data_IF_186009545289
#
_entry.id   IF_186009545289
#
_cell.length_a   1.000
_cell.length_b   1.000
_cell.length_c   1.000
_cell.angle_alpha   90.00
_cell.angle_beta   90.00
_cell.angle_gamma   90.00
#
_symmetry.space_group_name_H-M   'P 1'
#
loop_
_entity.id
_entity.type
_entity.pdbx_description
1 polymer ?
#
# COMPACT_ATOMS: atom_id res chain seq x y z
N UNK A 1 4.18 4.29 -24.22
CA UNK A 1 3.73 3.13 -23.44
C UNK A 1 2.87 2.88 -22.27
N UNK A 2 1.49 3.03 -23.03
CA UNK A 2 0.41 3.18 -22.27
C UNK A 2 -0.24 1.94 -21.46
N UNK A 3 -0.12 0.90 -21.92
CA UNK A 3 -0.50 -0.62 -21.32
C UNK A 3 -0.12 -1.28 -20.36
N UNK A 4 0.53 -0.41 -19.03
CA UNK A 4 0.50 -1.73 -18.29
C UNK A 4 0.56 -0.88 -16.72
N UNK A 5 -1.00 -0.46 -16.94
CA UNK A 5 -1.14 0.58 -15.20
C UNK A 5 -1.40 -0.72 -13.99
N UNK A 6 -1.92 -2.13 -14.53
CA UNK A 6 -2.17 -3.13 -13.69
C UNK A 6 -1.14 -2.84 -12.62
N UNK A 7 0.50 -2.79 -13.32
CA UNK A 7 1.86 -2.74 -12.26
C UNK A 7 1.65 -1.60 -11.81
N UNK A 8 1.40 -0.68 -11.65
CA UNK A 8 1.30 0.23 -10.96
C UNK A 8 -0.04 0.93 -10.05
N UNK A 9 -0.96 1.27 -10.44
CA UNK A 9 -2.05 1.29 -9.68
C UNK A 9 -3.25 0.16 -8.87
N UNK A 10 -4.12 0.58 -8.26
CA UNK A 10 -5.11 -0.35 -7.96
C UNK A 10 -4.57 -1.29 -6.10
N UNK A 11 -5.59 -2.39 -6.05
CA UNK A 11 -5.55 -2.95 -4.51
C UNK A 11 -4.69 -4.06 -4.61
N UNK A 12 -3.82 -4.15 -3.78
CA UNK A 12 -2.88 -5.09 -3.79
C UNK A 12 -2.98 -6.36 -3.02
N UNK A 13 -2.75 -7.17 -3.13
CA UNK A 13 -2.81 -8.73 -2.52
C UNK A 13 -1.24 -9.22 -1.77
N UNK A 14 -1.45 -10.14 -1.24
CA UNK A 14 -0.18 -10.82 -0.64
C UNK A 14 0.35 -11.79 -2.17
N UNK A 15 1.35 -11.96 -2.31
CA UNK A 15 1.92 -13.03 -3.19
C UNK A 15 2.27 -14.04 -2.71
N UNK A 16 2.66 -15.22 -3.06
CA UNK A 16 2.98 -16.59 -2.69
C UNK A 16 2.49 -17.12 -1.80
N UNK A 17 0.94 -17.09 -1.60
CA UNK A 17 -0.20 -17.64 -0.94
C UNK A 17 -1.16 -17.67 -1.58
N UNK A 18 -2.29 -18.26 -0.77
CA UNK A 18 -3.58 -18.09 -1.91
C UNK A 18 -4.16 -16.98 -1.60
N UNK A 19 -4.85 -16.29 -3.27
CA UNK A 19 -5.62 -14.99 -3.55
C UNK A 19 -6.88 -15.05 -2.41
N UNK A 20 -7.01 -14.11 -1.62
CA UNK A 20 -8.56 -14.49 -0.94
C UNK A 20 -9.80 -13.78 -2.02
N UNK A 21 -10.59 -14.47 -1.33
CA UNK A 21 -11.57 -14.12 -2.66
C UNK A 21 -12.33 -12.80 -2.53
N UNK A 22 -12.24 -11.82 -1.13
CA UNK A 22 -12.34 -10.58 -0.79
C UNK A 22 -11.61 -9.51 -2.30
N UNK A 23 -10.96 -10.29 -3.07
CA UNK A 23 -10.01 -9.38 -3.75
C UNK A 23 -11.17 -8.86 -4.94
N UNK A 24 -11.13 -7.48 -5.51
CA UNK A 24 -12.02 -7.04 -6.03
C UNK A 24 -11.83 -7.72 -7.69
N UNK A 25 -12.92 -8.31 -8.38
CA UNK A 25 -13.07 -9.17 -9.28
C UNK A 25 -12.77 -10.58 -9.09
N UNK A 26 -12.90 -11.64 -7.96
CA UNK A 26 -11.98 -12.54 -7.37
C UNK A 26 -12.12 -13.66 -8.47
N UNK A 27 -13.46 -13.87 -9.69
CA UNK A 27 -13.02 -14.60 -10.85
C UNK A 27 -12.01 -14.65 -11.44
N UNK A 28 -11.68 -14.37 -11.70
CA UNK A 28 -9.96 -13.86 -12.27
C UNK A 28 -8.62 -14.33 -11.79
N UNK A 29 -9.09 -14.71 -10.19
CA UNK A 29 -8.04 -15.25 -9.62
C UNK A 29 -7.40 -16.34 -9.89
N UNK A 30 -8.14 -17.15 -10.46
CA UNK A 30 -8.17 -18.55 -11.16
C UNK A 30 -7.05 -18.32 -12.35
N UNK A 31 -7.13 -17.28 -13.13
CA UNK A 31 -6.25 -16.96 -14.62
C UNK A 31 -4.48 -16.56 -13.92
N UNK A 32 -4.43 -16.60 -12.21
CA UNK A 32 -3.09 -16.09 -12.01
C UNK A 32 -2.29 -17.96 -12.01
N UNK A 33 -1.05 -17.79 -12.63
CA UNK A 33 -0.44 -19.05 -12.52
C UNK A 33 -0.28 -19.53 -11.32
N UNK A 34 0.34 -18.88 -10.19
CA UNK A 34 0.36 -19.32 -8.59
C UNK A 34 -0.74 -20.21 -8.23
N UNK A 35 -2.22 -19.68 -9.19
CA UNK A 35 -3.19 -20.39 -8.33
C UNK A 35 -3.21 -21.73 -8.64
N UNK A 36 -2.62 -22.11 -9.56
CA UNK A 36 -2.69 -24.04 -10.06
C UNK A 36 -1.21 -24.37 -9.82
N UNK A 37 -0.19 -23.26 -8.44
CA UNK A 37 0.86 -24.60 -8.32
C UNK A 37 0.21 -24.58 -6.66
N UNK A 38 0.68 -25.78 -5.97
CA UNK A 38 0.53 -25.85 -4.66
C UNK A 38 1.31 -25.73 -4.09
N UNK A 39 2.69 -25.16 -4.20
CA UNK A 39 3.18 -23.86 -3.43
C UNK A 39 2.72 -22.91 -2.78
N UNK A 40 2.20 -22.65 -3.60
CA UNK A 40 1.45 -20.88 -3.26
C UNK A 40 -0.05 -21.18 -3.17
N UNK A 41 -0.80 -21.93 -3.49
CA UNK A 41 -2.42 -21.73 -3.99
C UNK A 41 -3.10 -23.11 -2.30
N UNK A 42 -2.22 -22.55 -1.49
CA UNK A 42 -2.59 -23.19 -0.14
C UNK A 42 -3.04 -21.96 1.10
N UNK A 43 -3.43 -22.13 1.86
CA UNK A 43 -3.76 -20.25 3.00
C UNK A 43 -2.24 -19.72 3.57
N UNK A 44 -1.48 -20.65 3.50
CA UNK A 44 0.14 -19.77 3.90
C UNK A 44 0.95 -19.99 2.82
N UNK A 45 0.70 -20.37 1.71
CA UNK A 45 2.16 -20.65 0.24
C UNK A 45 3.39 -20.46 0.88
N UNK A 46 3.97 -19.90 0.42
CA UNK A 46 5.70 -19.71 0.98
C UNK A 46 5.87 -19.10 2.52
N UNK A 47 4.58 -18.63 3.54
CA UNK A 47 4.89 -18.34 4.88
C UNK A 47 5.01 -19.10 6.06
N UNK A 48 5.88 -18.48 6.90
CA UNK A 48 5.06 -19.35 8.12
C UNK A 48 4.29 -18.92 8.92
N UNK A 49 3.02 -19.03 9.50
CA UNK A 49 1.93 -18.54 10.35
C UNK A 49 2.59 -17.47 11.21
N UNK A 50 1.51 -16.25 11.48
CA UNK A 50 1.99 -15.06 11.77
C UNK A 50 3.59 -14.62 11.76
N UNK A 51 3.77 -14.95 10.56
CA UNK A 51 5.41 -14.41 10.13
C UNK A 51 5.79 -12.71 10.51
N UNK A 52 3.78 -12.15 10.37
CA UNK A 52 4.22 -10.51 10.41
C UNK A 52 4.16 -9.88 8.99
N UNK A 53 3.61 -8.90 8.98
CA UNK A 53 3.75 -8.17 7.38
C UNK A 53 4.68 -7.63 7.23
N UNK A 54 5.98 -7.40 8.15
CA UNK A 54 7.93 -7.12 7.27
C UNK A 54 7.84 -7.95 6.21
N UNK A 55 7.74 -9.92 6.33
CA UNK A 55 7.64 -10.88 5.81
C UNK A 55 6.85 -11.25 4.51
N UNK A 56 6.09 -10.32 4.52
CA UNK A 56 4.93 -10.45 3.19
C UNK A 56 5.39 -9.68 2.33
N UNK A 57 5.23 -10.54 0.91
CA UNK A 57 5.67 -9.77 -0.15
C UNK A 57 4.32 -9.38 -1.03
N UNK A 58 3.81 -7.94 -1.06
CA UNK A 58 3.09 -7.68 -2.09
C UNK A 58 2.74 -7.50 -3.57
N UNK A 59 1.64 -7.90 -4.12
CA UNK A 59 1.46 -7.15 -5.52
C UNK A 59 2.59 -6.07 -5.62
N UNK A 60 3.33 -5.85 -6.63
CA UNK A 60 4.06 -5.07 -7.06
C UNK A 60 3.13 -3.77 -7.33
N UNK A 61 3.47 -2.43 -7.31
CA UNK A 61 2.73 -1.66 -7.37
C UNK A 61 3.64 0.12 -6.55
N UNK A 62 2.55 1.00 -6.98
CA UNK A 62 3.06 2.32 -6.37
C UNK A 62 3.73 2.40 -4.99
N UNK A 63 2.89 1.54 -3.98
CA UNK A 63 3.24 1.27 -2.47
C UNK A 63 4.36 1.25 -2.08
N UNK A 64 4.77 -0.27 -2.66
CA UNK A 64 5.99 -0.89 -2.26
C UNK A 64 7.21 0.08 -3.32
N UNK A 65 6.50 0.77 -4.10
CA UNK A 65 7.68 1.52 -5.05
C UNK A 65 8.19 3.06 -3.93
N UNK A 66 7.13 3.59 -3.53
CA UNK A 66 7.19 4.57 -3.20
C UNK A 66 7.60 4.89 -1.69
N UNK A 67 7.44 3.30 -0.67
CA UNK A 67 8.20 3.34 0.44
C UNK A 67 9.66 2.86 -0.29
N UNK A 68 9.76 2.23 -0.52
CA UNK A 68 11.69 2.09 -0.90
C UNK A 68 11.87 3.34 -1.51
N UNK A 69 11.16 4.17 -2.50
CA UNK A 69 11.42 5.46 -2.36
C UNK A 69 12.00 6.48 -1.28
N UNK A 70 11.23 6.59 -1.17
CA UNK A 70 11.43 7.44 0.64
C UNK A 70 12.51 6.73 1.25
N UNK A 71 12.31 5.18 1.80
CA UNK A 71 13.57 4.95 2.47
C UNK A 71 15.16 5.36 1.96
N UNK A 72 14.56 4.47 0.51
CA UNK A 72 16.18 5.01 0.01
C UNK A 72 16.61 6.41 -0.36
N UNK A 73 15.55 7.12 0.27
CA UNK A 73 16.37 9.10 0.20
C UNK A 73 16.12 9.30 1.37
N UNK A 74 16.41 8.36 2.89
CA UNK A 74 16.73 8.75 4.14
C UNK A 74 15.77 9.42 4.37
N UNK A 75 14.16 9.59 4.11
CA UNK A 75 13.51 10.14 4.79
C UNK A 75 13.38 9.99 6.46
N UNK A 76 12.79 11.02 6.98
CA UNK A 76 12.64 10.88 8.48
C UNK A 76 11.12 11.06 8.48
N UNK A 77 10.22 10.58 7.57
CA UNK A 77 8.85 10.27 8.27
C UNK A 77 9.12 9.02 9.44
N UNK A 78 7.70 9.14 10.48
CA UNK A 78 7.59 8.12 11.27
C UNK A 78 7.49 6.53 10.80
N UNK A 79 7.32 5.49 11.46
CA UNK A 79 7.37 4.27 10.67
C UNK A 79 6.28 3.78 10.36
N UNK A 80 4.90 4.82 11.25
CA UNK A 80 3.25 3.99 10.71
C UNK A 80 3.17 5.18 9.64
N UNK A 81 4.07 6.27 9.19
CA UNK A 81 3.67 6.92 7.96
C UNK A 81 4.49 6.30 7.07
N UNK A 82 5.50 5.46 7.12
CA UNK A 82 5.89 4.80 6.23
C UNK A 82 4.95 3.54 5.94
N UNK A 83 4.14 2.97 6.76
CA UNK A 83 3.04 1.73 6.41
C UNK A 83 2.30 2.12 6.21
N UNK A 84 1.73 3.43 6.18
CA UNK A 84 0.35 3.83 5.56
C UNK A 84 1.09 3.97 4.21
N UNK A 85 1.93 4.52 3.85
CA UNK A 85 2.05 4.56 2.15
C UNK A 85 2.42 3.30 1.70
N UNK A 86 3.36 2.29 2.64
CA UNK A 86 3.13 0.73 2.27
C UNK A 86 2.29 -0.04 1.80
N UNK A 87 1.00 0.27 2.13
CA UNK A 87 0.01 -0.46 2.63
C UNK A 87 -1.32 -0.16 2.09
N UNK A 88 -1.56 1.74 2.05
CA UNK A 88 -2.45 1.92 1.57
C UNK A 88 -3.49 1.36 0.76
N UNK A 89 -3.19 0.26 -0.67
CA UNK A 89 -3.48 -0.46 -1.23
C UNK A 89 -4.03 -1.77 -1.35
N UNK A 90 -4.10 -2.22 0.14
CA UNK A 90 -4.23 -3.51 0.56
C UNK A 90 -5.33 -3.81 0.61
N UNK A 91 -6.49 -3.14 0.36
CA UNK A 91 -7.72 -3.47 1.08
C UNK A 91 -8.49 -4.95 1.04
N UNK A 92 -8.16 -5.80 0.79
CA UNK A 92 -8.32 -7.23 1.29
C UNK A 92 -7.92 -7.24 3.05
N UNK A 93 -6.67 -6.65 3.31
CA UNK A 93 -6.17 -7.25 4.44
C UNK A 93 -6.81 -5.60 5.05
N UNK A 94 -6.72 -4.45 5.18
CA UNK A 94 -7.17 -3.56 6.13
C UNK A 94 -8.96 -2.97 6.08
N UNK A 95 -9.15 -3.91 4.81
CA UNK A 95 -10.86 -3.07 5.14
C UNK A 95 -11.52 -4.38 5.21
N UNK A 96 -11.23 -5.67 4.14
CA UNK A 96 -11.68 -6.55 4.30
C UNK A 96 -11.14 -7.93 5.61
N UNK A 97 -10.29 -7.44 5.80
CA UNK A 97 -9.83 -8.44 7.46
C UNK A 97 -9.21 -10.32 6.78
N UNK A 98 -8.70 -9.96 5.34
CA UNK A 98 -8.24 -10.92 5.01
C UNK A 98 -6.81 -10.86 5.90
N UNK A 99 -5.60 -12.24 5.56
CA UNK A 99 -4.26 -12.20 6.07
C UNK A 99 -3.93 -12.52 7.50
N UNK A 100 -5.42 -12.23 8.18
CA UNK A 100 -5.09 -12.33 9.70
C UNK A 100 -3.85 -13.77 10.37
N UNK A 101 -4.14 -14.78 9.66
CA UNK A 101 -3.37 -15.63 9.64
C UNK A 101 -1.99 -15.37 9.69
N UNK A 102 -1.62 -14.40 9.21
CA UNK A 102 0.35 -14.29 8.48
C UNK A 102 0.61 -13.41 9.21
N UNK A 103 -0.67 -12.26 9.70
CA UNK A 103 -0.16 -11.12 11.34
C UNK A 103 0.30 -11.48 12.35
N UNK A 104 0.75 -10.35 12.77
CA UNK A 104 1.67 -10.76 14.58
C UNK A 104 0.62 -9.84 15.57
N UNK A 105 0.40 -10.30 16.50
CA UNK A 105 -0.46 -9.12 17.28
C UNK A 105 -0.15 -7.39 17.21
N UNK A 106 1.69 -7.80 17.75
CA UNK A 106 1.97 -5.99 17.35
C UNK A 106 1.67 -5.33 15.49
N UNK A 107 1.36 -6.28 14.43
CA UNK A 107 0.72 -5.52 13.21
C UNK A 107 -0.56 -4.88 13.12
N UNK A 108 -1.37 -5.41 14.79
CA UNK A 108 -2.70 -4.87 14.76
C UNK A 108 -2.98 -3.00 14.87
N UNK A 109 -1.92 -2.23 15.54
CA UNK A 109 -1.42 -1.31 15.59
C UNK A 109 -1.45 -0.54 14.58
N UNK A 110 -0.34 -0.74 13.48
CA UNK A 110 -0.30 -0.83 12.28
C UNK A 110 -1.51 -0.32 11.21
N UNK A 111 -1.98 -1.47 11.14
CA UNK A 111 -3.41 -1.74 10.55
C UNK A 111 -4.34 -0.74 10.89
N UNK A 112 -4.43 -0.04 12.28
CA UNK A 112 -5.63 0.62 12.94
C UNK A 112 -4.46 2.40 12.12
N UNK A 113 -3.71 2.67 11.76
CA UNK A 113 -3.23 3.57 11.47
C UNK A 113 -3.61 3.57 9.55
N UNK A 114 -3.29 2.48 9.23
CA UNK A 114 -3.10 2.27 7.79
C UNK A 114 -4.95 2.55 7.77
N UNK A 115 -5.80 1.87 8.24
CA UNK A 115 -7.34 2.20 7.96
C UNK A 115 -7.56 3.71 8.63
N UNK A 116 -6.96 4.63 9.63
CA UNK A 116 -6.66 6.00 9.99
C UNK A 116 -6.72 6.51 8.24
N UNK A 117 -5.63 6.20 7.92
CA UNK A 117 -5.66 7.40 6.39
C UNK A 117 -6.04 6.80 5.43
N UNK A 118 -6.67 5.68 5.30
CA UNK A 118 -7.64 5.28 4.40
C UNK A 118 -8.66 6.13 4.09
N UNK A 119 -9.25 6.27 5.67
CA UNK A 119 -10.68 7.72 5.39
C UNK A 119 -10.37 8.76 4.56
N UNK A 120 -8.80 9.47 4.74
CA UNK A 120 -8.98 10.75 3.97
C UNK A 120 -8.68 10.23 2.45
N UNK A 121 -7.64 9.17 2.22
CA UNK A 121 -7.37 8.83 0.81
C UNK A 121 -8.64 8.59 -0.33
N UNK A 122 -9.30 7.86 0.66
CA UNK A 122 -10.73 7.31 0.05
C UNK A 122 -11.62 8.71 -0.20
N UNK A 123 -12.22 9.61 1.27
CA UNK A 123 -13.31 10.30 1.43
C UNK A 123 -13.34 11.65 0.67
N UNK A 124 -11.53 12.22 0.86
CA UNK A 124 -11.53 13.67 0.32
C UNK A 124 -11.11 13.42 -1.76
N UNK A 125 -11.73 12.57 -1.96
CA UNK A 125 -11.84 12.63 -3.47
C UNK A 125 -12.78 13.42 -3.64
N UNK A 126 -12.61 14.64 -4.60
CA UNK A 126 -13.69 15.28 -4.98
C UNK A 126 -13.89 15.48 -6.69
N UNK A 127 -14.98 14.78 -6.88
CA UNK A 127 -15.30 14.60 -8.25
C UNK A 127 -14.85 16.00 -9.34
N UNK A 128 -15.94 16.85 -8.07
CA UNK A 128 -15.95 18.39 -9.12
C UNK A 128 -14.93 19.46 -9.20
N UNK A 129 -13.16 18.55 -8.14
CA UNK A 129 -12.45 18.99 -8.87
C UNK A 129 -11.86 20.89 -8.35
N UNK A 130 -13.01 20.82 -7.57
CA UNK A 130 -13.19 22.84 -7.06
C UNK A 130 -11.81 23.25 -6.34
N UNK A 131 -10.77 22.08 -6.55
CA UNK A 131 -9.57 22.65 -5.89
C UNK A 131 -8.97 24.06 -7.38
N UNK A 132 -9.24 25.30 -6.73
CA UNK A 132 -8.98 26.27 -7.57
C UNK A 132 -7.50 26.37 -7.79
N UNK A 133 -6.64 27.01 -9.04
CA UNK A 133 -5.49 26.56 -8.80
C UNK A 133 -5.08 27.64 -7.92
N UNK A 134 -5.56 28.67 -7.54
CA UNK A 134 -4.97 29.65 -6.37
C UNK A 134 -4.82 28.54 -4.84
N UNK A 135 -5.30 27.90 -4.18
CA UNK A 135 -4.99 26.82 -3.32
C UNK A 135 -3.90 26.12 -3.64
N UNK A 136 -3.63 26.21 -4.76
CA UNK A 136 -2.45 25.56 -4.74
C UNK A 136 -1.49 25.77 -4.09
N UNK A 137 -1.02 26.85 -4.62
CA UNK A 137 -0.02 28.37 -4.42
C UNK A 137 -0.06 28.89 -2.90
N UNK A 138 -1.05 28.31 -2.08
CA UNK A 138 -1.62 28.60 -0.92
C UNK A 138 -0.98 27.76 0.12
N UNK A 139 -1.24 26.49 -0.58
CA UNK A 139 -0.76 25.50 0.17
C UNK A 139 0.43 24.80 0.22
N UNK A 140 1.10 25.25 -0.82
CA UNK A 140 2.65 25.42 -1.13
C UNK A 140 3.76 25.44 -0.02
N UNK A 141 3.84 26.58 0.34
CA UNK A 141 4.64 27.09 1.57
C UNK A 141 4.37 25.84 2.50
N UNK A 142 3.42 25.59 3.01
CA UNK A 142 2.63 24.80 4.11
C UNK A 142 3.58 22.83 3.81
N UNK A 143 3.16 22.80 2.74
CA UNK A 143 3.89 21.35 2.74
C UNK A 143 5.38 21.54 1.68
N UNK A 144 5.80 22.51 1.24
CA UNK A 144 7.26 22.56 1.54
C UNK A 144 8.08 22.15 2.73
N UNK A 145 7.35 23.35 3.55
CA UNK A 145 7.84 23.11 5.00
C UNK A 145 7.69 21.34 5.84
N UNK A 146 6.84 20.92 5.22
CA UNK A 146 7.12 19.74 5.95
C UNK A 146 7.86 18.62 5.25
N UNK A 147 7.88 18.81 3.77
CA UNK A 147 9.17 18.00 2.67
C UNK A 147 10.76 18.49 3.42
N UNK A 148 10.96 19.61 3.57
CA UNK A 148 12.57 20.23 4.38
C UNK A 148 12.34 19.23 5.64
N UNK A 149 11.12 19.44 6.58
CA UNK A 149 11.25 18.84 8.05
C UNK A 149 11.50 17.11 7.92
N UNK A 150 10.92 16.93 6.89
CA UNK A 150 11.34 15.25 6.78
C UNK A 150 11.94 15.01 5.87
N UNK A 151 13.20 15.27 5.09
CA UNK A 151 14.47 15.20 4.39
C UNK A 151 13.84 14.88 3.41
N UNK A 152 12.64 15.18 2.56
CA UNK A 152 12.32 15.47 1.35
C UNK A 152 12.30 16.33 0.63
N UNK A 153 12.89 17.69 0.74
CA UNK A 153 12.70 19.11 0.40
C UNK A 153 14.18 19.17 -0.54
N UNK A 154 14.89 18.33 -0.85
CA UNK A 154 15.74 18.29 -1.88
C UNK A 154 15.41 17.83 -3.12
N UNK A 155 16.81 17.45 -4.44
CA UNK A 155 16.65 16.73 -5.26
C UNK A 155 16.42 15.16 -4.70
N UNK A 156 15.65 14.72 -5.26
CA UNK A 156 15.08 12.80 -4.79
C UNK A 156 15.98 12.15 -5.91
N UNK A 157 15.85 10.87 -5.11
CA UNK A 157 16.09 9.69 -6.67
C UNK A 157 15.17 9.02 -6.70
N UNK A 158 14.31 8.80 -7.95
CA UNK A 158 13.26 8.26 -8.42
C UNK A 158 13.86 6.94 -9.15
#
# INVERSE_FOLDING_TARGET
KKNKQFALGGDTWVLGCQIPDVVVFPEFNKLNPDMSDERYNHMYGCYEPNCGLDNLMFAWGHDEYMYRMLVANNCTIPREGLDMVRYHSAYPMHDKGAYKHLLKAEDEERMEWIQVFNKFDLYTKDEENDIREDFIDDLWPYYRGLLEKYNLGEKLKW
#
